data_IF_862373086362
#
_entry.id   IF_862373086362
#
_cell.length_a   1.000
_cell.length_b   1.000
_cell.length_c   1.000
_cell.angle_alpha   90.00
_cell.angle_beta   90.00
_cell.angle_gamma   90.00
#
_symmetry.space_group_name_H-M   'P 1'
#
loop_
_entity.id
_entity.type
_entity.pdbx_description
1 polymer ?
#
# COMPACT_ATOMS: atom_id res chain seq x y z
N UNK A 1 15.22 -13.94 10.00
CA UNK A 1 15.46 -15.00 10.81
C UNK A 1 14.67 -15.11 12.17
N UNK A 2 13.68 -15.63 12.64
CA UNK A 2 12.89 -15.48 13.79
C UNK A 2 13.65 -15.80 15.02
N UNK A 3 13.35 -14.91 15.54
CA UNK A 3 14.57 -14.85 16.85
C UNK A 3 14.25 -16.12 18.11
N UNK A 4 12.17 -16.70 18.00
CA UNK A 4 12.09 -17.49 18.71
C UNK A 4 11.20 -18.13 17.71
N UNK A 5 10.60 -19.49 18.05
CA UNK A 5 9.66 -20.18 18.01
C UNK A 5 8.26 -20.03 18.15
N UNK A 6 7.06 -19.68 17.52
CA UNK A 6 5.61 -20.11 17.82
C UNK A 6 4.79 -21.12 16.98
N UNK A 7 3.84 -21.35 17.62
CA UNK A 7 2.90 -22.71 16.71
C UNK A 7 1.96 -21.47 16.05
N UNK A 8 1.16 -21.99 15.19
CA UNK A 8 0.08 -21.32 14.81
C UNK A 8 0.36 -19.69 13.83
N UNK A 9 1.81 -19.36 13.78
CA UNK A 9 1.96 -18.09 12.89
C UNK A 9 1.75 -18.53 11.20
N UNK A 10 1.18 -17.73 10.64
CA UNK A 10 0.46 -17.62 9.63
C UNK A 10 2.26 -17.76 8.74
N UNK A 11 2.13 -18.25 7.27
CA UNK A 11 3.27 -18.46 6.56
C UNK A 11 3.20 -17.32 5.14
N UNK A 12 4.63 -16.34 5.45
CA UNK A 12 4.36 -15.25 4.68
C UNK A 12 5.18 -15.39 3.24
N UNK A 13 4.48 -14.61 1.94
CA UNK A 13 5.96 -14.76 0.76
C UNK A 13 7.03 -14.01 1.27
N UNK A 14 8.20 -14.81 0.65
CA UNK A 14 9.32 -14.35 1.26
C UNK A 14 9.54 -13.15 -0.46
N UNK A 15 10.98 -12.71 -0.72
CA UNK A 15 11.60 -11.49 -1.23
C UNK A 15 12.28 -12.77 -2.52
N UNK A 16 12.04 -11.95 -3.66
CA UNK A 16 11.22 -10.66 -3.90
C UNK A 16 10.16 -11.07 -4.32
N UNK A 17 8.74 -10.54 -3.66
CA UNK A 17 7.38 -10.96 -2.75
C UNK A 17 6.60 -10.06 -4.69
N UNK A 18 5.67 -11.21 -4.98
CA UNK A 18 5.12 -10.72 -5.65
C UNK A 18 3.26 -10.47 -4.71
N UNK A 19 3.52 -11.12 -3.95
CA UNK A 19 1.93 -10.63 -2.28
C UNK A 19 2.47 -10.64 -1.45
N UNK A 20 1.42 -9.46 -0.52
CA UNK A 20 2.13 -9.78 0.44
C UNK A 20 3.23 -7.99 0.81
N UNK A 21 2.86 -7.79 -0.67
CA UNK A 21 3.85 -6.69 -0.31
C UNK A 21 3.89 -5.45 0.69
N UNK A 22 5.01 -5.02 0.79
CA UNK A 22 4.30 -3.62 2.00
C UNK A 22 5.63 -2.38 0.89
N UNK A 23 4.78 -1.57 0.69
CA UNK A 23 5.12 0.11 0.21
C UNK A 23 5.09 1.17 1.13
N UNK A 24 6.69 1.11 1.49
CA UNK A 24 6.41 2.52 2.48
C UNK A 24 6.63 3.44 1.77
N UNK A 25 5.90 4.71 2.73
CA UNK A 25 5.99 6.17 2.29
C UNK A 25 7.43 6.56 3.17
N UNK A 26 8.24 7.49 2.14
CA UNK A 26 9.27 8.22 2.38
C UNK A 26 8.83 9.58 2.67
N UNK A 27 8.51 10.56 3.39
CA UNK A 27 7.91 11.71 3.10
C UNK A 27 9.44 12.81 3.84
N UNK A 28 10.96 12.26 3.29
CA UNK A 28 11.73 12.93 4.02
C UNK A 28 12.92 12.38 4.83
N UNK A 29 12.44 11.37 4.65
CA UNK A 29 14.07 10.45 5.90
C UNK A 29 15.40 10.67 5.16
N UNK A 30 16.07 11.27 6.15
CA UNK A 30 17.42 11.28 6.08
C UNK A 30 18.44 10.00 5.94
N UNK A 31 19.73 10.67 5.35
CA UNK A 31 20.43 9.21 4.89
C UNK A 31 20.51 8.39 6.19
N UNK A 32 20.78 8.78 7.14
CA UNK A 32 20.73 8.18 8.35
C UNK A 32 19.21 7.44 8.97
N UNK A 33 18.50 8.18 9.08
CA UNK A 33 17.13 7.27 8.82
C UNK A 33 17.17 6.32 8.24
N UNK A 34 17.31 6.27 6.98
CA UNK A 34 17.04 5.38 5.84
C UNK A 34 18.22 4.33 6.11
N UNK A 35 19.53 4.00 6.81
CA UNK A 35 20.17 3.24 7.50
C UNK A 35 19.51 2.46 8.71
N UNK A 36 19.04 3.83 9.14
CA UNK A 36 18.68 2.42 10.70
C UNK A 36 16.99 2.04 10.48
N UNK A 37 16.29 2.50 9.21
CA UNK A 37 15.09 1.95 8.84
C UNK A 37 15.54 0.65 8.45
N UNK A 38 16.91 0.34 7.00
CA UNK A 38 17.10 -0.62 6.12
C UNK A 38 17.66 -1.69 7.40
N UNK A 39 18.32 -1.05 8.45
CA UNK A 39 18.43 -2.14 9.57
C UNK A 39 18.04 -3.05 10.37
N UNK A 40 16.67 -2.21 10.82
CA UNK A 40 16.03 -2.39 11.56
C UNK A 40 14.72 -3.45 10.49
N UNK A 41 14.16 -3.06 10.01
CA UNK A 41 12.91 -3.84 8.79
C UNK A 41 12.97 -3.65 7.57
N UNK A 42 14.42 -3.48 6.79
CA UNK A 42 14.43 -3.36 5.47
C UNK A 42 13.97 -4.86 5.06
N UNK A 43 14.26 -6.04 5.73
CA UNK A 43 13.97 -7.20 4.82
C UNK A 43 12.16 -7.31 5.29
N UNK A 44 11.43 -6.57 5.87
CA UNK A 44 9.81 -6.84 5.94
C UNK A 44 9.13 -5.57 4.90
N UNK A 45 9.87 -4.86 4.15
CA UNK A 45 9.88 -3.62 3.01
C UNK A 45 10.56 -3.92 1.81
N UNK A 46 8.99 -3.89 0.75
CA UNK A 46 9.40 -4.31 -0.69
C UNK A 46 10.02 -3.00 -1.54
N UNK A 47 8.95 -1.72 -1.00
CA UNK A 47 9.44 -0.81 -2.33
C UNK A 47 9.16 0.43 -1.32
N UNK A 48 9.89 1.45 -1.97
CA UNK A 48 10.14 2.89 -1.00
C UNK A 48 9.49 3.88 -1.87
N UNK A 49 8.05 4.46 -1.90
CA UNK A 49 7.46 5.22 -2.38
C UNK A 49 8.12 7.14 -1.80
N UNK A 50 9.05 7.56 -2.84
CA UNK A 50 8.74 9.19 -2.18
C UNK A 50 8.35 9.57 -3.04
N UNK A 51 7.41 10.59 -1.58
CA UNK A 51 5.92 10.77 -1.18
C UNK A 51 5.53 11.98 -1.99
N UNK A 52 5.18 12.08 -3.17
CA UNK A 52 4.16 13.04 -4.16
C UNK A 52 5.59 13.90 -4.37
N UNK A 53 6.01 14.90 -4.43
CA UNK A 53 7.17 15.89 -5.20
C UNK A 53 8.67 15.86 -3.98
N UNK A 54 8.02 15.06 -3.05
CA UNK A 54 9.48 14.94 -1.98
C UNK A 54 11.08 14.79 -2.67
N UNK A 55 11.19 14.11 -3.89
CA UNK A 55 12.41 14.23 -4.59
C UNK A 55 13.05 15.15 -5.08
N UNK A 56 12.22 16.60 -5.55
CA UNK A 56 12.46 17.66 -5.81
C UNK A 56 13.44 18.25 -5.22
N UNK A 57 13.05 18.31 -3.85
CA UNK A 57 13.57 18.90 -2.76
C UNK A 57 14.28 18.38 -1.51
N UNK A 58 14.62 17.06 -2.06
CA UNK A 58 15.64 16.02 -1.50
C UNK A 58 16.92 16.14 -1.46
N UNK A 59 17.55 16.59 -0.61
CA UNK A 59 19.07 16.45 -0.61
C UNK A 59 19.88 15.47 -0.60
N UNK A 60 20.41 14.83 -1.47
CA UNK A 60 21.53 13.84 -2.03
C UNK A 60 20.56 12.56 -2.13
N UNK A 61 19.76 12.78 -2.65
CA UNK A 61 18.77 12.36 -3.34
C UNK A 61 19.27 10.58 -3.96
N UNK A 62 20.35 10.85 -5.16
CA UNK A 62 21.38 9.72 -5.28
C UNK A 62 21.38 8.54 -4.55
N UNK A 63 22.15 9.07 -3.55
CA UNK A 63 22.90 8.09 -2.49
C UNK A 63 21.76 7.80 -1.69
N UNK A 64 20.53 8.29 -1.62
CA UNK A 64 19.25 7.78 -0.83
C UNK A 64 18.62 6.84 -1.74
N UNK A 65 18.25 6.70 -3.09
CA UNK A 65 18.09 5.74 -3.69
C UNK A 65 19.02 4.85 -3.75
N UNK A 66 20.16 4.65 -3.93
CA UNK A 66 20.86 3.71 -3.81
C UNK A 66 21.07 3.02 -2.47
N UNK A 67 20.99 3.78 -1.28
CA UNK A 67 20.82 2.86 0.09
C UNK A 67 19.21 1.81 0.10
N UNK A 68 18.32 2.41 -0.51
CA UNK A 68 17.00 1.55 -0.54
C UNK A 68 17.66 0.10 -1.89
N UNK A 69 17.94 0.38 -2.55
CA UNK A 69 18.30 -0.56 -3.57
C UNK A 69 19.16 -1.37 -3.36
N UNK A 70 20.32 -0.83 -2.61
CA UNK A 70 21.32 -2.06 -1.63
C UNK A 70 20.91 -3.03 -0.66
N UNK A 71 19.72 -2.68 -0.10
CA UNK A 71 18.69 -3.29 0.66
C UNK A 71 18.16 -4.33 -0.19
N UNK A 72 17.68 -4.50 -1.38
CA UNK A 72 16.69 -5.34 -2.40
C UNK A 72 15.31 -4.47 -1.75
N UNK A 73 15.32 -3.20 -1.85
CA UNK A 73 13.43 -2.42 -1.50
C UNK A 73 14.13 -1.93 -3.20
N UNK A 74 12.77 -1.40 -4.14
CA UNK A 74 12.63 -0.75 -5.30
C UNK A 74 12.25 0.56 -4.69
N UNK A 75 12.93 1.60 -4.96
CA UNK A 75 12.28 3.05 -5.05
C UNK A 75 11.79 3.32 -5.98
N UNK A 76 11.01 4.22 -5.85
CA UNK A 76 10.22 4.87 -7.32
C UNK A 76 9.73 6.61 -6.33
N UNK A 77 9.22 7.68 -7.56
CA UNK A 77 8.76 8.86 -7.46
C UNK A 77 7.17 9.00 -7.31
N UNK A 78 6.64 9.32 -6.14
CA UNK A 78 5.08 9.38 -6.52
C UNK A 78 4.86 9.93 -7.61
N UNK A 79 3.29 9.79 -7.83
CA UNK A 79 2.79 9.72 -9.24
C UNK A 79 2.31 11.02 -9.24
N UNK A 80 2.01 12.50 -8.17
CA UNK A 80 1.77 13.48 -7.98
C UNK A 80 3.38 14.26 -8.66
N UNK A 81 4.43 13.69 -8.70
CA UNK A 81 5.57 13.69 -9.20
C UNK A 81 5.53 14.26 -10.75
N UNK A 82 4.98 12.91 -11.03
CA UNK A 82 4.86 12.40 -13.33
C UNK A 82 3.52 13.64 -13.58
N UNK A 83 2.52 13.76 -12.74
CA UNK A 83 1.23 14.36 -12.66
C UNK A 83 2.21 15.92 -12.99
N UNK A 84 3.15 16.34 -12.03
CA UNK A 84 3.80 17.92 -12.45
C UNK A 84 4.69 17.67 -13.74
N UNK A 85 5.16 16.83 -13.91
CA UNK A 85 6.05 16.62 -15.56
C UNK A 85 4.84 17.07 -17.16
N UNK A 86 4.17 16.44 -16.04
CA UNK A 86 3.02 15.60 -17.59
C UNK A 86 2.33 16.93 -18.02
N UNK A 87 1.23 18.07 -17.29
CA UNK A 87 1.40 19.27 -16.84
C UNK A 87 1.91 20.10 -17.24
N UNK A 88 3.19 20.05 -17.43
CA UNK A 88 3.88 21.14 -18.29
C UNK A 88 4.63 20.64 -19.39
N UNK A 89 3.69 19.55 -19.83
CA UNK A 89 4.43 19.12 -21.34
C UNK A 89 5.77 18.20 -21.30
N UNK A 90 5.99 17.88 -19.93
CA UNK A 90 7.50 17.52 -20.14
C UNK A 90 7.74 15.88 -19.34
N UNK A 91 6.86 15.21 -20.11
CA UNK A 91 6.74 13.40 -20.08
C UNK A 91 8.24 13.28 -20.52
N UNK A 92 8.67 13.48 -21.16
CA UNK A 92 10.14 13.04 -21.79
C UNK A 92 11.08 13.72 -20.77
N UNK A 93 11.07 14.75 -20.06
CA UNK A 93 12.21 14.83 -18.99
C UNK A 93 11.89 14.03 -17.85
N UNK A 94 10.99 13.78 -17.95
CA UNK A 94 10.15 12.68 -16.52
C UNK A 94 10.61 11.45 -16.79
N UNK A 95 10.90 10.37 -17.96
CA UNK A 95 11.82 9.22 -18.37
C UNK A 95 13.25 9.87 -17.98
N UNK A 96 13.59 11.03 -18.55
CA UNK A 96 15.21 11.21 -18.36
C UNK A 96 15.35 10.76 -17.04
N UNK A 97 14.60 11.57 -16.18
CA UNK A 97 15.04 11.98 -14.52
C UNK A 97 15.18 10.36 -13.70
N UNK A 98 13.97 9.55 -14.05
CA UNK A 98 13.94 8.44 -13.72
C UNK A 98 14.95 7.31 -14.56
N UNK A 99 15.24 7.58 -15.56
CA UNK A 99 16.83 6.92 -15.71
C UNK A 99 17.75 7.18 -15.30
N UNK A 100 18.20 8.50 -15.28
CA UNK A 100 19.49 9.30 -14.28
C UNK A 100 19.32 8.39 -12.73
N UNK A 101 18.51 8.27 -12.50
CA UNK A 101 18.14 7.70 -10.95
C UNK A 101 18.52 6.11 -10.96
N UNK A 102 18.08 5.80 -12.12
CA UNK A 102 18.17 4.09 -12.51
C UNK A 102 17.11 3.57 -11.90
N UNK A 103 16.40 4.23 -12.09
CA UNK A 103 14.78 3.39 -11.32
C UNK A 103 14.12 2.89 -12.73
N UNK A 104 13.79 0.91 -11.92
CA UNK A 104 13.30 0.75 -12.88
C UNK A 104 11.49 0.90 -12.01
N UNK A 105 10.82 0.98 -11.61
CA UNK A 105 9.65 0.94 -11.15
C UNK A 105 9.41 2.75 -11.00
N UNK A 106 8.15 3.06 -11.47
CA UNK A 106 7.09 4.20 -11.94
C UNK A 106 6.13 4.52 -11.64
N UNK A 107 5.56 5.55 -11.39
CA UNK A 107 4.22 5.63 -10.87
C UNK A 107 3.38 6.28 -11.12
N UNK A 108 2.55 5.89 -12.28
CA UNK A 108 0.92 7.17 -13.08
C UNK A 108 -0.34 7.18 -12.69
N UNK A 109 -0.03 8.54 -12.20
CA UNK A 109 -1.34 8.83 -11.28
C UNK A 109 -2.14 10.02 -12.11
N UNK A 110 -3.01 10.59 -12.18
CA UNK A 110 -4.20 11.52 -11.93
C UNK A 110 -4.87 12.07 -11.23
N UNK A 111 -4.54 12.06 -10.36
CA UNK A 111 -5.01 12.53 -9.29
C UNK A 111 -4.94 14.02 -8.75
N UNK A 112 -4.41 14.76 -9.00
CA UNK A 112 -4.26 16.34 -9.28
C UNK A 112 -4.47 17.39 -10.62
N UNK A 113 -4.58 16.20 -11.31
CA UNK A 113 -4.80 17.33 -12.66
C UNK A 113 -5.44 16.09 -13.46
N UNK A 114 -6.48 16.46 -14.60
CA UNK A 114 -7.17 15.64 -15.47
C UNK A 114 -6.34 14.86 -16.75
N UNK A 115 -6.33 13.84 -16.55
CA UNK A 115 -5.42 13.00 -17.73
C UNK A 115 -6.60 12.37 -18.60
N UNK A 116 -7.57 12.15 -19.82
CA UNK A 116 -8.26 11.56 -20.54
C UNK A 116 -7.60 9.99 -20.01
N UNK A 117 -8.63 9.27 -19.88
CA UNK A 117 -8.64 7.91 -18.92
C UNK A 117 -7.65 6.79 -20.27
N UNK A 118 -7.98 6.92 -21.82
CA UNK A 118 -7.63 6.36 -22.81
C UNK A 118 -6.06 6.44 -22.92
N UNK A 119 -5.78 8.13 -22.94
CA UNK A 119 -4.56 8.75 -22.49
C UNK A 119 -3.70 8.34 -21.29
N UNK A 120 -4.50 8.17 -20.22
CA UNK A 120 -2.94 7.44 -19.14
C UNK A 120 -2.81 5.91 -19.80
N UNK A 121 -3.99 4.97 -20.34
CA UNK A 121 -3.41 4.02 -20.60
C UNK A 121 -2.37 3.82 -21.31
N UNK A 122 -2.58 4.31 -22.95
CA UNK A 122 -1.08 5.11 -23.43
C UNK A 122 -0.18 5.31 -22.95
N UNK A 123 0.05 6.25 -22.26
CA UNK A 123 1.04 6.24 -20.94
C UNK A 123 1.59 5.14 -20.21
N UNK A 124 0.45 4.25 -19.83
CA UNK A 124 1.06 2.99 -19.33
C UNK A 124 1.97 2.31 -19.92
N UNK A 125 1.26 2.25 -21.34
CA UNK A 125 1.19 0.90 -22.04
C UNK A 125 2.91 1.26 -23.01
N UNK A 126 3.01 2.87 -22.91
CA UNK A 126 4.30 3.26 -23.62
C UNK A 126 5.25 2.81 -22.59
N UNK A 127 5.14 3.19 -20.95
CA UNK A 127 5.82 3.36 -20.06
C UNK A 127 6.83 1.56 -19.73
N UNK A 128 5.15 0.61 -19.74
CA UNK A 128 5.47 -0.59 -19.39
C UNK A 128 6.44 -1.50 -20.28
N UNK A 129 7.29 -0.73 -21.45
CA UNK A 129 7.71 -1.30 -22.78
C UNK A 129 9.24 -1.54 -21.93
N UNK A 130 9.37 -0.78 -20.83
CA UNK A 130 11.03 -0.64 -20.64
C UNK A 130 11.13 -0.84 -19.02
N UNK A 131 9.69 -0.50 -18.11
CA UNK A 131 9.90 -0.35 -16.71
C UNK A 131 8.97 -0.51 -16.20
N UNK A 132 8.44 -0.98 -14.63
CA UNK A 132 7.57 -1.35 -14.22
C UNK A 132 7.03 -0.40 -13.83
N UNK A 133 5.16 -0.57 -14.00
CA UNK A 133 4.39 0.46 -14.32
C UNK A 133 3.33 0.19 -12.88
N UNK A 134 3.57 0.86 -11.76
CA UNK A 134 2.40 1.19 -10.73
C UNK A 134 1.63 2.20 -11.42
N UNK A 135 0.23 1.78 -11.61
CA UNK A 135 -0.84 2.85 -11.49
C UNK A 135 -1.56 2.82 -10.25
N UNK A 136 -2.39 4.57 -10.54
CA UNK A 136 -3.08 4.87 -9.53
C UNK A 136 -4.70 4.99 -9.68
N UNK A 137 -5.33 4.42 -9.37
CA UNK A 137 -7.06 4.74 -9.37
C UNK A 137 -7.45 5.54 -8.39
N UNK A 138 -8.23 6.52 -8.53
CA UNK A 138 -8.97 7.28 -7.18
C UNK A 138 -9.18 8.85 -7.46
N UNK A 139 -9.23 9.48 -6.69
CA UNK A 139 -9.24 11.07 -6.51
C UNK A 139 -8.64 11.88 -5.86
N UNK A 140 -7.86 12.74 -5.59
CA UNK A 140 -7.09 13.28 -4.37
C UNK A 140 -8.21 14.51 -3.76
N UNK A 141 -9.49 14.73 -4.93
CA UNK A 141 -10.35 15.65 -4.08
C UNK A 141 -11.91 14.97 -3.26
N UNK A 142 -11.69 15.48 -2.50
CA UNK A 142 -13.02 14.74 -1.03
C UNK A 142 -14.50 14.70 -2.35
N UNK A 143 -14.42 16.02 -2.98
CA UNK A 143 -15.88 16.26 -3.69
C UNK A 143 -15.84 15.24 -4.96
N UNK A 144 -14.81 14.29 -5.82
CA UNK A 144 -15.21 13.63 -6.60
C UNK A 144 -14.99 12.46 -6.79
N UNK A 145 -16.56 12.08 -6.83
CA UNK A 145 -17.06 10.90 -6.46
C UNK A 145 -17.06 9.75 -7.83
N UNK A 146 -15.99 9.16 -7.84
CA UNK A 146 -16.13 7.97 -8.78
C UNK A 146 -16.86 6.52 -8.27
N UNK A 147 -17.34 6.87 -9.23
CA UNK A 147 -18.40 5.71 -9.12
C UNK A 147 -17.65 3.84 -8.90
N UNK A 148 -18.37 2.44 -8.09
CA UNK A 148 -17.43 1.62 -8.02
C UNK A 148 -17.33 1.07 -9.45
N UNK A 149 -18.21 1.41 -10.70
CA UNK A 149 -18.39 0.86 -12.02
C UNK A 149 -17.22 1.22 -12.46
N UNK A 150 -16.88 2.55 -12.60
CA UNK A 150 -15.93 3.42 -12.86
C UNK A 150 -14.84 2.97 -12.71
N UNK A 151 -14.29 2.89 -11.26
CA UNK A 151 -13.20 1.95 -10.65
C UNK A 151 -12.90 0.88 -11.08
N UNK A 152 -13.81 -0.03 -11.07
CA UNK A 152 -13.44 -1.59 -11.36
C UNK A 152 -13.04 -1.29 -13.60
N UNK A 153 -13.92 -0.75 -13.98
CA UNK A 153 -13.45 -0.13 -14.91
C UNK A 153 -11.40 0.11 -15.33
N UNK A 154 -11.79 1.16 -14.70
CA UNK A 154 -10.07 1.47 -14.60
C UNK A 154 -9.04 0.94 -14.49
N UNK A 155 -9.21 0.28 -13.19
CA UNK A 155 -8.37 -0.72 -12.60
C UNK A 155 -8.26 -1.94 -13.63
N UNK A 156 -9.25 -2.36 -13.96
CA UNK A 156 -8.81 -3.55 -15.10
C UNK A 156 -8.33 -3.15 -16.58
N UNK A 157 -8.62 -1.82 -16.90
CA UNK A 157 -7.62 -1.42 -18.41
C UNK A 157 -6.71 -0.87 -18.04
N UNK A 158 -6.50 -0.05 -17.30
CA UNK A 158 -4.55 0.06 -16.53
C UNK A 158 -4.30 -1.10 -16.69
N UNK A 159 -4.54 -2.35 -15.87
CA UNK A 159 -4.15 -3.52 -15.72
C UNK A 159 -3.74 -3.91 -17.18
N UNK A 160 -4.58 -4.37 -18.11
CA UNK A 160 -4.68 -4.67 -19.54
C UNK A 160 -3.74 -3.53 -20.03
N UNK A 161 -3.40 -2.42 -19.91
CA UNK A 161 -2.62 -1.26 -20.46
C UNK A 161 -1.21 -1.93 -20.78
N UNK A 162 -0.80 -2.47 -19.19
CA UNK A 162 0.86 -2.84 -18.64
C UNK A 162 1.26 -3.06 -17.29
N UNK A 163 -0.09 -2.36 -16.31
CA UNK A 163 0.07 -1.61 -15.07
C UNK A 163 0.65 -3.34 -14.29
N UNK A 164 1.63 -3.81 -13.41
CA UNK A 164 2.17 -4.46 -12.29
C UNK A 164 1.35 -4.12 -11.71
N UNK A 165 0.93 -3.45 -10.76
CA UNK A 165 -0.34 -3.37 -9.72
C UNK A 165 -1.22 -2.16 -9.89
N UNK A 166 -1.94 -1.71 -9.91
CA UNK A 166 -2.90 -0.86 -9.53
C UNK A 166 -3.64 -0.50 -8.42
N UNK A 167 -2.70 0.70 -7.90
CA UNK A 167 -2.97 1.07 -6.88
C UNK A 167 -4.53 1.79 -6.23
N UNK A 168 -4.86 1.30 -5.31
CA UNK A 168 -5.91 1.59 -4.57
C UNK A 168 -5.91 2.99 -4.14
N UNK A 169 -6.64 4.01 -4.24
CA UNK A 169 -5.82 5.27 -3.32
C UNK A 169 -7.13 5.19 -2.45
N UNK A 170 -6.12 5.72 -0.99
CA UNK A 170 -6.49 6.49 0.47
C UNK A 170 -5.96 7.46 0.90
N UNK A 171 -4.99 8.20 0.14
CA UNK A 171 -3.93 8.99 -0.02
C UNK A 171 -3.10 8.95 1.64
N UNK A 172 -2.30 9.53 2.08
CA UNK A 172 -1.59 9.40 3.20
C UNK A 172 -2.74 9.70 4.85
N UNK A 173 -4.12 10.42 4.33
CA UNK A 173 -4.95 10.54 5.45
C UNK A 173 -5.65 9.65 5.95
N UNK A 174 -5.62 8.49 5.00
CA UNK A 174 -6.79 7.59 4.94
C UNK A 174 -7.99 8.09 4.60
N UNK A 175 -8.28 8.97 4.44
CA UNK A 175 -9.88 9.51 4.53
C UNK A 175 -10.77 9.47 3.03
N UNK A 176 -10.28 9.13 2.13
CA UNK A 176 -10.44 8.95 0.58
C UNK A 176 -10.43 7.82 -0.26
N UNK A 177 -11.06 7.76 -1.32
CA UNK A 177 -10.72 6.43 -2.06
C UNK A 177 -11.24 5.59 -1.64
N UNK A 178 -10.63 4.43 -1.25
CA UNK A 178 -11.18 2.87 -0.86
C UNK A 178 -11.81 3.03 0.54
N UNK A 179 -11.72 4.35 1.45
CA UNK A 179 -12.16 4.98 2.45
C UNK A 179 -13.12 6.07 2.09
N UNK A 180 -13.90 5.59 3.61
CA UNK A 180 -14.82 6.71 4.18
C UNK A 180 -14.40 8.14 4.61
N UNK A 181 -14.57 9.14 4.73
CA UNK A 181 -14.03 10.54 5.26
C UNK A 181 -13.74 10.32 6.77
N UNK A 182 -14.56 9.34 7.67
CA UNK A 182 -14.16 8.63 8.81
C UNK A 182 -13.04 7.48 9.03
N UNK A 183 -12.52 7.77 7.79
CA UNK A 183 -11.23 6.52 7.80
C UNK A 183 -11.77 5.24 7.93
N UNK A 184 -13.09 4.71 8.19
CA UNK A 184 -13.61 3.17 7.69
C UNK A 184 -13.76 2.99 6.07
N UNK A 185 -13.23 1.25 6.17
CA UNK A 185 -13.09 0.90 4.81
C UNK A 185 -14.49 1.10 3.76
N UNK A 186 -14.44 1.26 2.71
CA UNK A 186 -15.28 1.45 2.16
C UNK A 186 -16.36 0.32 1.17
N UNK A 187 -16.43 -0.58 2.35
CA UNK A 187 -16.93 -2.10 2.13
C UNK A 187 -17.44 -2.57 0.87
N UNK A 188 -18.83 -1.64 0.35
CA UNK A 188 -18.82 -1.74 -0.70
C UNK A 188 -18.53 -1.74 -2.19
N UNK A 189 -17.41 -0.59 -1.90
CA UNK A 189 -16.60 -0.59 -3.30
C UNK A 189 -15.37 -1.56 -3.72
N UNK A 190 -14.91 -1.68 -2.14
CA UNK A 190 -13.93 -2.45 -2.25
C UNK A 190 -14.20 -4.59 -2.85
N UNK A 191 -15.59 -4.59 -2.19
CA UNK A 191 -16.12 -5.87 -2.56
C UNK A 191 -16.22 -5.50 -4.07
N UNK A 192 -17.21 -4.76 -4.84
CA UNK A 192 -17.28 -4.51 -6.01
C UNK A 192 -15.50 -4.89 -6.81
N UNK A 193 -15.09 -3.78 -6.72
CA UNK A 193 -13.58 -4.45 -6.88
C UNK A 193 -12.76 -5.47 -6.89
N UNK A 194 -12.87 -6.42 -6.05
CA UNK A 194 -12.26 -7.59 -5.66
C UNK A 194 -12.96 -8.69 -6.47
N UNK A 195 -14.65 -8.21 -6.74
CA UNK A 195 -15.29 -9.32 -7.73
C UNK A 195 -14.92 -8.95 -9.00
N UNK A 196 -13.81 -8.32 -9.44
CA UNK A 196 -13.29 -8.37 -11.15
C UNK A 196 -12.21 -7.90 -11.10
N UNK A 197 -11.07 -7.57 -10.13
CA UNK A 197 -9.71 -7.58 -10.18
C UNK A 197 -8.95 -8.57 -9.09
N UNK A 198 -8.27 -9.10 -9.68
CA UNK A 198 -7.74 -9.90 -8.48
C UNK A 198 -7.04 -8.93 -7.01
N UNK A 199 -7.31 -9.91 -6.06
CA UNK A 199 -6.31 -8.92 -5.18
C UNK A 199 -4.92 -8.87 -5.04
N UNK A 200 -4.06 -9.61 -5.86
CA UNK A 200 -2.58 -9.76 -6.04
C UNK A 200 -2.21 -8.74 -6.87
N UNK A 201 -3.45 -8.53 -7.72
CA UNK A 201 -2.92 -7.25 -8.50
C UNK A 201 -2.77 -5.59 -8.44
N UNK A 202 -3.66 -5.39 -6.92
CA UNK A 202 -3.80 -4.19 -6.20
C UNK A 202 -3.14 -3.92 -5.32
N UNK A 203 -2.70 -2.97 -5.23
CA UNK A 203 -1.92 -2.57 -3.88
C UNK A 203 -2.81 -1.17 -3.06
N UNK A 204 -3.04 -1.49 -2.03
CA UNK A 204 -4.05 -1.18 -1.10
C UNK A 204 -3.46 0.14 -0.45
N UNK A 205 -4.33 1.10 -0.70
CA UNK A 205 -3.05 2.44 0.02
C UNK A 205 -3.63 2.25 1.85
N UNK A 206 -2.85 2.05 2.99
CA UNK A 206 -3.26 1.91 4.22
C UNK A 206 -2.80 2.56 4.79
N UNK A 207 -2.71 3.78 5.44
CA UNK A 207 -1.79 4.07 5.74
C UNK A 207 -1.74 4.30 7.71
N UNK A 208 -3.11 3.97 8.10
CA UNK A 208 -3.10 3.86 9.45
C UNK A 208 -3.77 2.62 9.80
N UNK A 209 -3.33 2.31 10.78
CA UNK A 209 -3.54 0.49 11.85
C UNK A 209 -4.82 0.32 11.72
N UNK A 210 -5.91 0.56 11.62
CA UNK A 210 -7.12 0.05 11.56
C UNK A 210 -7.28 -0.40 10.56
N UNK A 211 -6.97 -0.06 9.22
CA UNK A 211 -7.09 -0.08 7.38
C UNK A 211 -6.19 -1.25 7.41
N UNK A 212 -5.27 -1.07 7.90
CA UNK A 212 -3.55 -2.11 7.80
C UNK A 212 -4.38 -3.58 8.05
N UNK A 213 -5.11 -3.29 9.78
CA UNK A 213 -5.37 -4.52 10.02
C UNK A 213 -6.80 -5.18 9.33
N UNK A 214 -7.74 -4.10 9.27
CA UNK A 214 -9.01 -4.30 7.93
C UNK A 214 -8.45 -4.89 6.89
N UNK A 215 -7.63 -4.93 6.14
CA UNK A 215 -6.93 -5.20 5.03
C UNK A 215 -6.41 -6.72 5.32
N UNK A 216 -6.08 -6.66 6.10
CA UNK A 216 -5.09 -8.02 6.81
C UNK A 216 -6.42 -9.35 6.99
N UNK A 217 -7.44 -8.98 7.90
CA UNK A 217 -8.91 -9.66 7.89
C UNK A 217 -9.48 -9.76 6.82
N UNK A 218 -9.17 -9.59 6.15
CA UNK A 218 -10.14 -9.50 4.92
C UNK A 218 -9.40 -10.24 4.07
N UNK A 219 -8.13 -10.29 3.47
CA UNK A 219 -7.21 -10.39 2.25
C UNK A 219 -6.34 -11.61 3.27
N UNK A 220 -6.19 -11.61 4.23
CA UNK A 220 -5.15 -12.24 4.96
C UNK A 220 -3.52 -11.67 4.93
N UNK A 221 -2.77 -12.32 5.52
CA UNK A 221 -1.05 -11.79 5.89
C UNK A 221 -0.90 -11.61 4.13
N UNK A 222 -1.04 -12.02 3.31
CA UNK A 222 -0.46 -11.41 2.09
C UNK A 222 -0.89 -10.95 0.86
N UNK A 223 -1.72 -9.91 1.72
CA UNK A 223 -2.65 -8.20 0.93
C UNK A 223 -1.14 -7.65 0.40
N UNK A 224 -1.22 -6.94 -0.53
CA UNK A 224 -0.62 -5.89 -0.94
C UNK A 224 -0.79 -4.26 -0.39
N UNK A 225 -0.28 -4.04 0.84
CA UNK A 225 -0.48 -2.85 1.15
C UNK A 225 0.53 -1.52 1.03
N UNK A 226 0.05 -0.42 0.82
CA UNK A 226 0.88 0.98 0.89
C UNK A 226 0.53 1.92 1.25
N UNK A 227 1.36 3.37 1.59
CA UNK A 227 1.37 4.21 2.52
C UNK A 227 2.04 3.78 3.81
N UNK A 228 2.41 2.82 4.21
CA UNK A 228 2.87 2.68 5.34
C UNK A 228 4.24 3.51 5.89
N UNK A 229 3.60 4.10 7.23
CA UNK A 229 4.79 4.58 7.68
C UNK A 229 6.02 3.99 8.08
N UNK A 230 7.16 4.54 8.10
CA UNK A 230 8.54 3.96 7.85
C UNK A 230 8.78 3.35 9.35
N UNK A 231 7.86 3.61 10.47
CA UNK A 231 7.64 2.85 12.03
C UNK A 231 6.84 2.05 12.10
N UNK A 232 5.92 2.00 11.10
CA UNK A 232 4.70 0.93 11.23
C UNK A 232 4.67 0.08 10.09
N UNK A 233 6.56 -0.59 9.80
CA UNK A 233 6.49 -1.93 8.91
C UNK A 233 6.59 -3.04 9.58
N UNK A 234 6.98 -2.94 10.97
CA UNK A 234 7.26 -4.09 11.90
C UNK A 234 5.93 -4.17 12.46
N UNK A 235 5.25 -3.06 12.77
CA UNK A 235 3.92 -2.72 13.41
C UNK A 235 3.17 -4.15 12.57
N UNK A 236 3.19 -3.27 11.31
CA UNK A 236 2.07 -4.16 10.15
C UNK A 236 2.34 -5.73 10.04
N UNK A 237 4.15 -6.15 9.89
CA UNK A 237 3.92 -7.27 10.01
C UNK A 237 3.41 -8.11 11.23
N UNK A 238 3.44 -7.54 12.45
CA UNK A 238 3.02 -8.35 13.58
C UNK A 238 1.15 -8.63 13.16
N UNK A 239 0.96 -7.98 12.46
CA UNK A 239 -0.62 -7.79 12.32
C UNK A 239 -1.07 -8.92 11.27
N UNK A 240 0.15 -9.03 9.77
CA UNK A 240 0.07 -10.25 9.44
C UNK A 240 0.19 -11.29 10.06
N UNK A 241 1.03 -11.37 10.83
CA UNK A 241 1.70 -13.09 11.73
C UNK A 241 0.98 -13.08 12.84
N UNK A 242 -0.27 -12.38 13.15
CA UNK A 242 -1.67 -12.34 14.31
C UNK A 242 -0.81 -12.69 15.74
N UNK A 243 0.41 -11.45 15.71
CA UNK A 243 1.02 -11.46 17.07
C UNK A 243 0.89 -9.56 17.30
N UNK A 244 -0.25 -9.12 17.15
CA UNK A 244 -1.14 -7.84 17.62
C UNK A 244 -2.34 -7.78 17.92
N UNK A 245 -2.72 -7.56 19.00
CA UNK A 245 -3.99 -7.29 19.69
C UNK A 245 -5.26 -7.32 18.73
N UNK A 246 -5.16 -6.62 17.51
CA UNK A 246 -5.97 -6.55 16.36
C UNK A 246 -6.30 -7.74 15.39
N UNK A 247 -5.13 -8.71 15.40
CA UNK A 247 -5.25 -10.05 14.67
C UNK A 247 -5.07 -11.21 15.19
N UNK A 248 -4.69 -11.41 16.46
CA UNK A 248 -4.93 -11.95 17.58
C UNK A 248 -5.13 -14.02 17.29
N UNK A 249 -6.33 -13.44 17.00
CA UNK A 249 -7.16 -14.71 17.00
C UNK A 249 -7.14 -15.53 15.44
N UNK A 250 -7.18 -14.18 14.62
CA UNK A 250 -7.34 -14.74 12.99
C UNK A 250 -6.54 -15.78 12.67
N UNK A 251 -5.37 -16.08 12.67
CA UNK A 251 -4.63 -17.29 12.46
C UNK A 251 -4.55 -18.60 13.67
N UNK A 252 -5.39 -18.39 15.01
CA UNK A 252 -4.92 -19.41 15.83
C UNK A 252 -6.58 -20.40 15.71
N UNK A 253 -6.27 -21.48 15.90
CA UNK A 253 -7.28 -22.28 15.92
C UNK A 253 -8.79 -22.01 16.59
N UNK A 254 -9.85 -22.36 16.56
CA UNK A 254 -11.15 -21.61 16.34
C UNK A 254 -11.65 -21.37 18.25
N UNK A 255 -11.05 -22.65 18.79
CA UNK A 255 -11.54 -22.72 19.90
C UNK A 255 -10.78 -22.00 20.78
N UNK A 256 -9.75 -20.99 20.30
CA UNK A 256 -8.81 -20.72 21.50
C UNK A 256 -9.51 -18.96 21.40
N UNK A 257 -10.07 -18.47 20.29
CA UNK A 257 -11.23 -17.31 20.68
C UNK A 257 -12.19 -17.74 21.77
N UNK A 258 -12.59 -18.35 22.17
CA UNK A 258 -13.99 -19.07 23.07
C UNK A 258 -13.74 -18.97 24.18
N UNK A 259 -12.17 -19.67 24.32
CA UNK A 259 -11.36 -19.73 26.04
C UNK A 259 -10.35 -18.80 26.58
N UNK A 260 -9.83 -17.95 24.94
CA UNK A 260 -8.76 -16.89 25.84
C UNK A 260 -9.27 -15.66 25.71
N UNK A 261 -10.43 -15.24 24.63
CA UNK A 261 -10.72 -13.93 24.44
C UNK A 261 -11.57 -12.83 25.57
N UNK A 262 -10.78 -11.81 26.01
CA UNK A 262 -11.49 -11.03 27.05
C UNK A 262 -13.06 -11.02 26.39
N UNK A 263 -14.02 -10.82 27.55
CA UNK A 263 -15.29 -10.84 27.51
C UNK A 263 -15.09 -9.74 28.26
N UNK A 264 -16.23 -8.52 28.11
CA UNK A 264 -16.26 -7.48 29.45
C UNK A 264 -17.52 -8.22 29.71
N UNK A 265 -17.50 -8.18 31.36
CA UNK A 265 -18.29 -9.38 32.46
C UNK A 265 -19.23 -8.51 32.94
N UNK A 266 -19.77 -7.54 32.31
CA UNK A 266 -21.18 -6.72 32.19
C UNK A 266 -22.60 -7.51 32.10
N UNK A 267 -22.37 -8.71 31.45
CA UNK A 267 -23.48 -9.65 31.22
C UNK A 267 -23.80 -10.31 32.07
N UNK A 268 -22.80 -10.58 32.94
CA UNK A 268 -23.00 -12.10 34.12
C UNK A 268 -23.20 -12.29 35.66
N UNK A 269 -24.11 -11.09 35.96
CA UNK A 269 -24.74 -10.91 37.07
C UNK A 269 -26.19 -11.07 37.27
N UNK A 270 -27.06 -11.79 36.03
CA UNK A 270 -27.90 -11.33 35.43
C UNK A 270 -29.43 -12.23 35.90
N UNK A 271 -28.08 -13.19 36.16
CA UNK A 271 -28.78 -14.91 36.12
C UNK A 271 -28.37 -15.53 37.72
N UNK A 272 -28.21 -14.96 39.40
CA UNK A 272 -28.09 -15.34 40.14
C UNK A 272 -29.21 -14.62 41.12
N UNK A 273 -30.66 -14.46 41.23
CA UNK A 273 -31.45 -13.63 41.52
C UNK A 273 -32.97 -14.07 41.92
N UNK A 274 -33.29 -15.19 41.31
CA UNK A 274 -34.72 -15.72 41.85
C UNK A 274 -34.43 -16.99 42.56
N UNK A 275 -35.05 -17.09 43.68
CA UNK A 275 -34.86 -18.28 44.79
C UNK A 275 -36.09 -17.98 45.38
#
# INVERSE_FOLDING_TARGET
MKNFELTYIPKRSEKPREKGLTMMMDKGLSLRQVEDFIDSSGHLCDIAKFGFGTSFVTNNLQAKVDLYKSAGIRPYFGGTLFEAFYARGMTEDYLRMIDKYGLDLCEISDGSIIIDHDEKCELIRSFAKDRTVMSEVGSKDSGIIVSPAKWVRMMSTELEAGSWKVIAEGRESGTVGVFRPNGTAHTMLINRIIAKVAPEDILWEAPIKKQQAWFVKLFGQDVNLGNIAPNEVIPLETLRLGLRGDTFFDFMPADYADRLKQVNGEDEEEEEGED
#
